data_IF_803437206256
#
_entry.id   IF_803437206256
#
_cell.length_a   1.000
_cell.length_b   1.000
_cell.length_c   1.000
_cell.angle_alpha   90.00
_cell.angle_beta   90.00
_cell.angle_gamma   90.00
#
_symmetry.space_group_name_H-M   'P 1'
#
loop_
_entity.id
_entity.type
_entity.pdbx_description
1 polymer ?
#
# COMPACT_ATOMS: atom_id res chain seq x y z
N UNK A 1 11.48 -25.39 -11.98
CA UNK A 1 11.45 -24.37 -10.85
C UNK A 1 10.00 -24.00 -10.68
N UNK A 2 10.08 -23.94 -8.98
CA UNK A 2 8.71 -23.74 -8.86
C UNK A 2 8.15 -22.18 -9.25
N UNK A 3 7.07 -21.89 -10.16
CA UNK A 3 6.45 -20.95 -10.43
C UNK A 3 5.60 -20.20 -9.38
N UNK A 4 5.13 -21.16 -8.39
CA UNK A 4 4.50 -21.04 -7.35
C UNK A 4 5.11 -20.56 -5.97
N UNK A 5 6.99 -20.60 -5.91
CA UNK A 5 7.44 -20.48 -4.73
C UNK A 5 7.07 -18.79 -4.44
N UNK A 6 6.97 -18.49 -3.28
CA UNK A 6 6.84 -17.46 -2.97
C UNK A 6 8.53 -16.75 -2.80
N UNK A 7 8.00 -15.52 -3.19
CA UNK A 7 9.38 -14.81 -3.98
C UNK A 7 9.81 -14.13 -2.22
N UNK A 8 10.85 -13.75 -1.55
CA UNK A 8 11.29 -12.79 -0.46
C UNK A 8 11.07 -11.22 -1.20
N UNK A 9 9.96 -10.63 -0.35
CA UNK A 9 10.58 -9.25 -0.75
C UNK A 9 11.70 -8.47 -1.13
N UNK A 10 12.16 -7.41 -1.61
CA UNK A 10 13.08 -6.58 -1.32
C UNK A 10 12.99 -6.01 0.09
N UNK A 11 14.41 -5.89 1.12
CA UNK A 11 14.39 -5.36 2.18
C UNK A 11 13.36 -3.98 2.33
N UNK A 12 13.82 -3.37 0.97
CA UNK A 12 12.64 -1.96 1.78
C UNK A 12 11.42 -2.36 1.23
N UNK A 13 11.31 -3.21 0.55
CA UNK A 13 9.73 -2.76 0.41
C UNK A 13 9.38 -3.64 1.42
N UNK A 14 9.92 -5.06 1.99
CA UNK A 14 9.05 -4.91 3.24
C UNK A 14 9.40 -4.16 4.42
N UNK A 15 10.72 -3.32 4.34
CA UNK A 15 10.21 -2.15 5.91
C UNK A 15 9.38 -1.09 5.31
N UNK A 16 8.54 -1.13 4.35
CA UNK A 16 7.54 -0.11 3.83
C UNK A 16 6.32 -0.77 4.13
N UNK A 17 6.39 -1.62 4.39
CA UNK A 17 5.08 -2.92 4.52
C UNK A 17 4.71 -2.85 6.28
N UNK A 18 6.11 -2.82 6.76
CA UNK A 18 5.92 -2.78 8.37
C UNK A 18 6.28 -1.56 8.58
N UNK A 19 6.30 -0.53 8.41
CA UNK A 19 6.18 0.94 8.73
C UNK A 19 4.59 1.18 8.38
N UNK A 20 3.72 0.87 7.20
CA UNK A 20 2.41 1.15 7.14
C UNK A 20 1.68 0.64 8.18
N UNK A 21 2.04 -1.04 8.44
CA UNK A 21 1.62 -1.79 9.45
C UNK A 21 1.57 -0.90 11.35
N UNK A 22 2.66 -0.27 11.36
CA UNK A 22 3.12 0.01 12.74
C UNK A 22 2.34 1.52 12.46
N UNK A 23 2.31 2.43 11.47
CA UNK A 23 1.52 3.26 11.52
C UNK A 23 0.00 3.21 11.48
N UNK A 24 -0.84 2.33 11.47
CA UNK A 24 -1.44 1.81 11.20
C UNK A 24 -2.00 1.20 12.33
N UNK A 25 -1.19 0.65 13.30
CA UNK A 25 -1.07 0.78 14.63
C UNK A 25 -1.44 1.18 15.97
N UNK A 26 -0.17 2.41 15.19
CA UNK A 26 -0.51 4.00 16.22
C UNK A 26 -1.88 4.20 16.20
N UNK A 27 -2.36 4.53 14.70
CA UNK A 27 -3.26 5.34 14.72
C UNK A 27 -4.85 4.66 15.38
N UNK A 28 -4.81 3.32 15.05
CA UNK A 28 -5.77 2.67 15.88
C UNK A 28 -5.96 2.84 17.19
N UNK A 29 -4.89 2.98 17.92
CA UNK A 29 -4.83 3.11 18.92
C UNK A 29 -4.57 4.58 20.25
N UNK A 30 -4.33 5.73 19.58
CA UNK A 30 -4.96 6.88 19.32
C UNK A 30 -6.10 6.71 19.36
N UNK A 31 -7.12 6.22 18.85
CA UNK A 31 -8.32 6.08 18.85
C UNK A 31 -8.80 5.19 19.63
N UNK A 32 -8.49 4.32 20.45
CA UNK A 32 -8.79 3.80 21.40
C UNK A 32 -9.40 2.82 21.15
N UNK A 33 -9.29 1.91 19.73
CA UNK A 33 -9.37 1.03 19.21
C UNK A 33 -8.74 0.00 19.35
N UNK A 34 -9.94 -1.37 19.55
CA UNK A 34 -9.42 -3.15 19.61
C UNK A 34 -8.54 -2.51 18.21
N UNK A 35 -8.09 -3.92 18.10
CA UNK A 35 -8.06 -4.84 16.99
C UNK A 35 -9.13 -5.21 16.29
N UNK A 36 -10.11 -5.61 16.82
CA UNK A 36 -11.27 -6.12 16.67
C UNK A 36 -12.10 -4.71 16.12
N UNK A 37 -12.09 -3.74 17.23
CA UNK A 37 -13.05 -2.87 16.61
C UNK A 37 -12.84 -2.27 15.07
N UNK A 38 -10.97 -2.09 14.97
CA UNK A 38 -10.48 -2.01 13.47
C UNK A 38 -11.44 -2.62 12.51
N UNK A 39 -11.46 -3.95 12.86
CA UNK A 39 -11.79 -4.97 11.60
C UNK A 39 -12.88 -4.75 11.31
N UNK A 40 -14.11 -4.69 12.28
CA UNK A 40 -15.26 -4.09 12.01
C UNK A 40 -15.41 -2.88 11.08
N UNK A 41 -14.93 -1.83 11.34
CA UNK A 41 -14.60 -0.70 10.66
C UNK A 41 -13.83 -0.98 9.24
N UNK A 42 -12.99 -1.41 9.10
CA UNK A 42 -12.18 -1.93 7.72
C UNK A 42 -13.02 -3.46 6.86
N UNK A 43 -14.24 -4.08 7.83
CA UNK A 43 -14.76 -5.38 7.11
C UNK A 43 -14.17 -6.47 7.05
N UNK A 44 -13.36 -6.56 7.82
CA UNK A 44 -12.52 -7.84 7.75
C UNK A 44 -12.36 -8.38 9.15
N UNK A 45 -11.47 -9.27 9.51
CA UNK A 45 -11.24 -10.26 10.81
C UNK A 45 -10.07 -9.40 11.68
N UNK A 46 -10.35 -9.39 13.01
CA UNK A 46 -9.11 -9.10 13.86
C UNK A 46 -7.17 -9.78 13.94
N UNK A 47 -7.54 -10.95 12.93
CA UNK A 47 -6.76 -12.16 12.18
C UNK A 47 -6.17 -11.13 11.31
N UNK A 48 -6.58 -10.13 10.42
CA UNK A 48 -6.42 -9.65 8.88
C UNK A 48 -5.88 -8.42 9.50
N UNK A 49 -6.53 -7.85 10.66
CA UNK A 49 -6.12 -6.51 10.94
C UNK A 49 -4.89 -6.59 12.06
N UNK A 50 -4.17 -7.71 12.70
CA UNK A 50 -2.45 -8.19 13.11
C UNK A 50 -2.08 -8.38 12.12
N UNK A 51 -2.63 -8.82 10.84
CA UNK A 51 -1.43 -9.07 10.00
C UNK A 51 -1.03 -8.14 9.30
N UNK A 52 -1.96 -6.79 8.91
CA UNK A 52 -1.70 -5.71 8.50
C UNK A 52 -0.53 -5.11 9.41
N UNK A 53 -1.16 -4.91 10.77
CA UNK A 53 -0.13 -3.89 11.87
C UNK A 53 1.37 -4.65 11.98
N UNK A 54 1.91 -6.64 11.41
CA UNK A 54 2.99 -6.51 11.33
C UNK A 54 3.25 -6.28 10.15
N UNK A 55 3.02 -6.13 8.95
CA UNK A 55 3.28 -5.71 8.07
C UNK A 55 3.16 -6.64 6.92
N UNK A 56 2.35 -8.17 7.23
CA UNK A 56 2.37 -8.91 6.35
C UNK A 56 1.87 -8.97 4.91
N UNK A 57 2.99 -8.94 4.02
CA UNK A 57 2.69 -8.62 2.40
C UNK A 57 1.40 -9.55 1.49
N UNK A 58 1.37 -10.65 2.65
CA UNK A 58 0.07 -11.62 2.07
C UNK A 58 -1.17 -10.84 2.22
N UNK A 59 -1.71 -10.35 2.72
CA UNK A 59 -2.84 -9.00 2.83
C UNK A 59 -3.40 -8.12 1.70
N UNK A 60 -4.63 -7.93 1.43
CA UNK A 60 -4.60 -7.55 -0.08
C UNK A 60 -4.36 -6.12 0.25
N UNK A 61 -3.78 -5.22 -0.93
CA UNK A 61 -3.23 -4.16 -0.74
C UNK A 61 -4.58 -3.21 -0.55
N UNK A 62 -5.81 -3.22 -0.75
CA UNK A 62 -7.55 -2.73 -0.23
C UNK A 62 -7.44 -2.38 0.99
N UNK A 63 -7.34 -3.59 1.57
CA UNK A 63 -7.42 -3.92 3.25
C UNK A 63 -6.23 -2.76 3.70
N UNK A 64 -5.38 -3.14 3.36
CA UNK A 64 -4.21 -1.96 4.14
C UNK A 64 -4.81 -0.66 4.09
N UNK A 65 -5.02 -0.27 2.47
CA UNK A 65 -5.57 1.12 2.38
C UNK A 65 -6.37 1.66 3.38
N UNK A 66 -7.86 0.62 3.57
CA UNK A 66 -8.99 0.95 4.42
C UNK A 66 -8.69 0.88 5.56
N UNK A 67 -7.66 0.48 6.24
CA UNK A 67 -6.74 0.53 7.66
C UNK A 67 -6.18 1.49 7.50
N UNK A 68 -5.23 1.96 6.90
CA UNK A 68 -4.55 3.15 7.29
C UNK A 68 -5.48 4.63 6.87
N UNK A 69 -6.53 4.62 5.89
CA UNK A 69 -7.35 5.71 5.74
C UNK A 69 -7.92 5.90 7.35
N UNK A 70 -8.41 4.71 7.59
CA UNK A 70 -9.51 4.35 9.28
C UNK A 70 -8.74 5.04 10.13
N UNK A 71 -7.24 5.09 10.44
CA UNK A 71 -6.63 5.38 11.40
C UNK A 71 -5.70 6.46 11.00
N UNK A 72 -6.33 6.84 9.81
CA UNK A 72 -6.00 8.50 9.41
C UNK A 72 -3.89 8.50 9.50
N UNK A 73 -3.45 7.40 9.02
CA UNK A 73 -2.71 7.80 8.46
C UNK A 73 -2.68 8.25 6.76
N UNK A 74 -1.31 9.03 6.55
CA UNK A 74 -1.54 9.94 5.39
C UNK A 74 -0.54 8.84 4.35
N UNK A 75 -1.16 8.96 3.25
CA UNK A 75 -0.88 8.35 2.17
C UNK A 75 -0.20 9.19 0.99
N UNK A 76 0.43 9.06 0.51
CA UNK A 76 1.12 9.24 -0.92
C UNK A 76 1.14 10.83 -0.43
N UNK A 77 1.84 11.23 1.21
CA UNK A 77 2.18 12.92 1.59
C UNK A 77 1.15 13.66 1.00
N UNK A 78 0.22 13.19 0.61
CA UNK A 78 -1.29 14.33 0.74
C UNK A 78 -2.22 14.39 1.29
N UNK A 79 -3.03 15.74 1.68
CA UNK A 79 -3.59 16.04 2.28
C UNK A 79 -5.14 15.75 2.33
N UNK A 80 -6.01 16.50 2.33
CA UNK A 80 -7.52 16.04 2.19
C UNK A 80 -7.63 15.92 0.58
N UNK A 81 -9.00 15.29 0.11
CA UNK A 81 -9.32 14.49 -0.80
C UNK A 81 -9.31 15.82 -1.94
N UNK A 82 -9.21 16.62 -2.09
CA UNK A 82 -9.16 17.60 -3.60
C UNK A 82 -7.62 17.73 -3.63
N UNK A 83 -7.08 17.41 -2.79
CA UNK A 83 -5.44 17.50 -3.59
C UNK A 83 -4.81 15.96 -3.77
N UNK A 84 -5.44 15.27 -3.49
CA UNK A 84 -5.50 13.75 -4.04
C UNK A 84 -5.91 13.65 -4.98
N UNK A 85 -6.97 14.10 -5.26
CA UNK A 85 -7.77 14.06 -6.89
C UNK A 85 -6.52 14.70 -7.95
N UNK A 86 -6.16 15.77 -8.00
CA UNK A 86 -5.38 16.82 -8.00
C UNK A 86 -4.08 16.00 -8.81
N UNK A 87 -3.41 15.23 -7.64
CA UNK A 87 -2.31 14.17 -8.21
C UNK A 87 -2.57 13.50 -8.64
N UNK A 88 -4.20 12.58 -8.78
CA UNK A 88 -4.07 11.78 -9.71
C UNK A 88 -3.75 12.23 -10.96
N UNK A 89 -4.89 13.33 -11.32
CA UNK A 89 -4.80 13.29 -12.50
C UNK A 89 -3.88 14.53 -13.31
N UNK A 90 -2.36 14.64 -12.63
CA UNK A 90 -1.45 15.00 -12.60
C UNK A 90 -0.78 13.90 -13.55
N UNK A 91 -0.66 12.62 -12.64
CA UNK A 91 -0.44 11.33 -12.67
C UNK A 91 -1.07 10.86 -14.03
N UNK A 92 -2.01 10.76 -14.00
CA UNK A 92 -2.51 10.34 -15.02
C UNK A 92 -2.11 10.89 -16.50
N UNK A 93 -2.28 12.18 -16.64
CA UNK A 93 -1.52 13.09 -17.84
C UNK A 93 -0.32 12.73 -17.97
N UNK A 94 0.59 12.85 -17.18
CA UNK A 94 1.85 12.59 -17.50
C UNK A 94 1.78 11.11 -18.07
N UNK A 95 1.14 9.89 -17.86
CA UNK A 95 1.38 8.56 -18.84
C UNK A 95 0.54 8.53 -19.84
N UNK A 96 -0.52 9.56 -19.97
CA UNK A 96 -0.86 9.53 -21.41
C UNK A 96 -0.47 10.54 -22.16
N UNK A 97 0.75 10.99 -22.18
CA UNK A 97 1.94 11.22 -22.87
C UNK A 97 2.92 10.08 -22.69
N UNK A 98 2.88 9.31 -22.34
CA UNK A 98 4.11 8.75 -22.60
C UNK A 98 3.49 7.27 -23.94
N UNK A 99 4.80 7.12 -24.96
CA UNK A 99 4.26 5.93 -25.74
C UNK A 99 3.21 4.57 -24.58
N UNK A 100 2.21 4.81 -25.40
CA UNK A 100 1.52 3.39 -25.09
C UNK A 100 2.60 2.16 -24.76
N UNK A 101 3.27 1.96 -25.72
CA UNK A 101 4.06 0.52 -25.54
C UNK A 101 5.32 0.96 -25.72
N UNK A 102 5.83 0.46 -24.88
CA UNK A 102 7.56 0.57 -24.35
C UNK A 102 8.37 -0.08 -25.14
N UNK A 103 9.06 0.83 -25.82
CA UNK A 103 9.74 0.73 -27.16
C UNK A 103 11.06 -0.20 -26.57
N UNK A 104 10.88 -1.07 -26.24
CA UNK A 104 12.36 -2.11 -25.39
C UNK A 104 13.47 -1.37 -26.67
N UNK A 105 14.33 -1.02 -25.76
CA UNK A 105 15.44 -1.29 -26.52
C UNK A 105 16.35 -2.50 -26.63
N UNK A 106 17.04 -2.84 -27.85
CA UNK A 106 17.53 -4.43 -28.12
C UNK A 106 18.70 -4.36 -26.78
N UNK A 107 18.63 -5.53 -26.08
CA UNK A 107 19.64 -5.26 -24.98
C UNK A 107 20.72 -5.32 -26.23
N UNK A 108 21.49 -5.94 -26.98
CA UNK A 108 22.04 -6.00 -27.76
C UNK A 108 23.11 -4.54 -28.09
N UNK A 109 21.27 -3.58 -28.46
CA UNK A 109 22.08 -2.41 -27.93
C UNK A 109 22.68 -1.36 -27.58
N UNK A 110 22.84 -2.25 -25.96
CA UNK A 110 23.27 -1.72 -25.34
C UNK A 110 24.68 -2.08 -25.07
N UNK A 111 24.98 -3.17 -25.73
CA UNK A 111 26.05 -4.12 -24.79
C UNK A 111 27.00 -4.04 -25.92
#
# INVERSE_FOLDING_TARGET
MPANRPRSLNPLAQDAAKRLGLLVAIGRKERSWTQEDLAERVGTTAKTIRQIEHGYPTVGIGLYFQAAVLTGVSLFDTEPRPRVTMDMDTESNRLALLPKRVNRRTVDDDF
#
